data_IF_792777386112
#
_entry.id   IF_792777386112
#
_cell.length_a   1.000
_cell.length_b   1.000
_cell.length_c   1.000
_cell.angle_alpha   90.00
_cell.angle_beta   90.00
_cell.angle_gamma   90.00
#
_symmetry.space_group_name_H-M   'P 1'
#
loop_
_entity.id
_entity.type
_entity.pdbx_description
1 polymer ?
#
# COMPACT_ATOMS: atom_id res chain seq x y z
N UNK A 1 93.03 43.85 -24.53
CA UNK A 1 92.84 43.15 -25.31
C UNK A 1 93.03 41.42 -25.06
N UNK A 2 92.19 40.60 -25.04
CA UNK A 2 92.15 39.38 -24.74
C UNK A 2 90.50 39.43 -23.47
N UNK A 3 89.19 39.28 -23.73
CA UNK A 3 88.72 38.46 -24.57
C UNK A 3 89.08 36.90 -23.70
N UNK A 4 88.28 36.42 -23.51
CA UNK A 4 87.19 35.78 -23.51
C UNK A 4 86.76 34.63 -22.62
N UNK A 5 85.29 35.14 -21.98
CA UNK A 5 84.31 33.96 -21.84
C UNK A 5 84.99 32.11 -21.09
N UNK A 6 84.68 31.75 -19.76
CA UNK A 6 83.49 30.62 -19.92
C UNK A 6 83.16 30.09 -18.52
N UNK A 7 82.20 30.29 -18.09
CA UNK A 7 81.44 29.07 -17.26
C UNK A 7 82.22 28.81 -15.59
N UNK A 8 80.83 28.40 -14.59
CA UNK A 8 80.25 27.61 -14.12
C UNK A 8 79.23 28.13 -13.42
N UNK A 9 78.11 27.69 -13.01
CA UNK A 9 76.86 27.89 -12.51
C UNK A 9 76.73 26.84 -11.48
N UNK A 10 77.33 26.78 -9.96
CA UNK A 10 76.76 25.67 -8.64
C UNK A 10 76.55 27.47 -7.99
N UNK A 11 75.24 26.89 -7.71
CA UNK A 11 74.60 26.10 -6.43
C UNK A 11 75.20 26.57 -5.16
N UNK A 12 73.85 26.87 -4.12
CA UNK A 12 73.86 26.89 -2.34
C UNK A 12 73.97 27.82 -2.11
N UNK A 13 73.80 28.93 -1.37
CA UNK A 13 72.68 28.39 -0.56
C UNK A 13 73.05 29.95 0.44
N UNK A 14 71.33 30.14 0.02
CA UNK A 14 70.62 31.07 1.61
C UNK A 14 69.17 31.46 0.96
N UNK A 15 68.20 31.04 1.32
CA UNK A 15 67.98 30.47 2.68
C UNK A 15 67.39 32.07 3.32
N UNK A 16 65.91 32.46 3.64
CA UNK A 16 65.25 33.31 4.59
C UNK A 16 65.49 34.68 3.80
N UNK A 17 63.94 35.00 2.90
CA UNK A 17 63.16 35.25 3.58
C UNK A 17 61.80 36.24 2.74
N UNK A 18 60.39 35.39 2.51
CA UNK A 18 59.42 36.13 2.80
C UNK A 18 58.81 34.57 2.04
N UNK A 19 57.83 34.14 2.82
CA UNK A 19 56.43 33.56 2.33
C UNK A 19 55.51 34.16 3.68
N UNK A 20 55.18 34.89 3.49
CA UNK A 20 53.88 35.49 4.11
C UNK A 20 53.06 33.91 4.98
N UNK A 21 52.56 34.12 6.51
CA UNK A 21 51.74 33.79 7.13
C UNK A 21 50.47 33.49 6.48
N UNK A 22 50.22 32.55 5.33
CA UNK A 22 49.10 31.89 5.26
C UNK A 22 48.17 31.36 6.71
N UNK A 23 47.67 32.36 7.56
CA UNK A 23 46.43 31.76 8.03
C UNK A 23 45.76 30.85 7.55
N UNK A 24 45.55 29.80 7.40
CA UNK A 24 45.05 28.71 7.42
C UNK A 24 43.20 29.20 8.56
N UNK A 25 42.52 29.68 7.57
CA UNK A 25 41.16 29.57 8.39
C UNK A 25 40.94 28.26 8.48
N UNK A 26 40.80 27.85 9.62
CA UNK A 26 40.06 26.97 10.36
C UNK A 26 38.41 26.47 10.18
N UNK A 27 38.54 26.33 9.02
CA UNK A 27 36.64 26.18 8.56
C UNK A 27 36.04 25.17 9.84
N UNK A 28 35.20 25.35 10.56
CA UNK A 28 34.50 24.62 11.83
C UNK A 28 34.51 23.11 11.20
N UNK A 29 34.71 21.99 11.68
CA UNK A 29 34.64 20.80 11.35
C UNK A 29 33.34 20.56 12.43
N UNK A 30 32.04 21.42 11.87
CA UNK A 30 30.55 21.25 12.44
C UNK A 30 30.00 20.54 12.05
N UNK A 31 30.26 19.78 10.36
CA UNK A 31 29.34 18.94 9.71
C UNK A 31 29.21 16.99 10.09
N UNK A 32 29.51 16.85 10.88
CA UNK A 32 29.41 15.43 11.03
C UNK A 32 28.65 14.92 12.60
N UNK A 33 28.20 15.76 13.43
CA UNK A 33 27.27 15.55 14.25
C UNK A 33 25.61 15.96 13.82
N UNK A 34 26.18 17.46 12.79
CA UNK A 34 24.70 17.64 12.51
C UNK A 34 23.81 16.48 11.40
N UNK A 35 25.01 16.58 10.18
CA UNK A 35 24.56 15.10 9.19
C UNK A 35 23.95 13.58 9.84
N UNK A 36 24.87 13.35 11.16
CA UNK A 36 24.30 11.94 11.47
C UNK A 36 23.19 12.12 12.12
N UNK A 37 22.80 13.15 13.15
CA UNK A 37 21.61 13.33 13.71
C UNK A 37 20.07 13.22 12.47
N UNK A 38 20.71 14.28 11.49
CA UNK A 38 19.55 14.73 10.32
C UNK A 38 19.40 13.01 9.82
N UNK A 39 20.58 12.09 9.35
CA UNK A 39 20.36 11.11 8.75
C UNK A 39 19.63 10.07 9.87
N UNK A 40 19.61 10.13 11.05
CA UNK A 40 19.04 9.39 12.02
C UNK A 40 17.73 9.77 12.42
N UNK A 41 17.28 11.31 12.27
CA UNK A 41 15.53 11.59 12.28
C UNK A 41 15.18 11.06 10.84
N UNK A 42 15.79 11.35 9.95
CA UNK A 42 15.27 10.83 8.20
C UNK A 42 14.79 9.34 8.23
N UNK A 43 15.69 8.41 9.06
CA UNK A 43 15.94 6.84 9.10
C UNK A 43 14.66 6.83 9.58
N UNK A 44 14.61 7.25 10.97
CA UNK A 44 13.59 6.61 12.07
C UNK A 44 12.17 7.32 11.45
N UNK A 45 12.05 8.50 10.66
CA UNK A 45 11.00 8.81 10.18
C UNK A 45 10.31 8.03 9.18
N UNK A 46 11.31 7.41 8.31
CA UNK A 46 11.14 6.26 7.05
C UNK A 46 10.25 4.97 7.79
N UNK A 47 10.99 4.75 9.03
CA UNK A 47 10.28 3.55 9.47
C UNK A 47 9.16 4.12 10.53
N UNK A 48 8.76 4.55 10.51
CA UNK A 48 7.91 5.22 11.53
C UNK A 48 6.18 5.26 10.19
N UNK A 49 6.74 5.72 8.50
CA UNK A 49 6.03 6.05 7.97
C UNK A 49 5.53 4.33 7.13
N UNK A 50 6.91 3.50 7.14
CA UNK A 50 7.30 2.30 5.94
C UNK A 50 5.65 1.78 7.40
N UNK A 51 6.31 1.61 8.83
CA UNK A 51 5.19 0.98 10.03
C UNK A 51 3.42 1.22 9.69
N UNK A 52 3.61 2.41 9.84
CA UNK A 52 2.14 2.68 9.49
C UNK A 52 1.39 2.42 8.29
N UNK A 53 2.06 1.98 6.92
CA UNK A 53 1.31 0.97 5.99
C UNK A 53 0.76 -0.43 6.31
N UNK A 54 1.50 -0.59 7.25
CA UNK A 54 1.39 -2.42 7.29
C UNK A 54 -0.29 -2.44 8.41
N UNK A 55 -0.57 -1.25 8.72
CA UNK A 55 -1.34 -1.69 10.31
C UNK A 55 -2.95 -1.25 9.41
N UNK A 56 -3.19 -1.35 7.86
CA UNK A 56 -4.35 -1.43 6.93
C UNK A 56 -5.45 -2.65 8.25
N UNK A 57 -6.82 -2.03 8.66
CA UNK A 57 -7.60 -2.51 9.72
C UNK A 57 -7.89 -3.62 8.62
N UNK A 58 -7.85 -4.56 9.09
CA UNK A 58 -8.33 -6.04 7.72
C UNK A 58 -9.95 -6.58 9.41
N UNK A 59 -10.84 -6.89 8.72
CA UNK A 59 -12.23 -7.44 9.41
C UNK A 59 -11.69 -8.31 10.63
N UNK A 60 -12.13 -8.36 11.50
CA UNK A 60 -11.67 -9.26 12.82
C UNK A 60 -12.67 -10.39 12.57
N UNK A 61 -12.76 -11.42 11.81
CA UNK A 61 -13.95 -12.16 11.91
C UNK A 61 -13.28 -13.60 11.64
N UNK A 62 -13.76 -14.78 11.23
CA UNK A 62 -13.64 -15.94 10.78
C UNK A 62 -13.58 -16.23 9.80
N UNK A 63 -12.41 -17.13 8.97
CA UNK A 63 -11.76 -17.12 7.60
C UNK A 63 -12.66 -18.48 6.95
N UNK A 64 -13.17 -18.22 6.54
CA UNK A 64 -14.46 -19.47 6.14
C UNK A 64 -14.72 -19.32 4.81
N UNK A 65 -15.37 -20.31 4.09
CA UNK A 65 -15.34 -20.70 2.68
C UNK A 65 -17.04 -20.73 2.66
N UNK A 66 -18.13 -20.22 1.65
CA UNK A 66 -19.23 -20.23 1.84
C UNK A 66 -19.94 -20.47 -0.06
N UNK A 67 -20.67 -21.35 -0.22
CA UNK A 67 -20.99 -21.52 -1.45
C UNK A 67 -22.78 -21.61 -1.27
N UNK A 68 -22.93 -20.35 -2.60
CA UNK A 68 -24.22 -20.26 -2.25
C UNK A 68 -24.56 -19.17 -3.83
N UNK A 69 -25.77 -18.79 -3.80
CA UNK A 69 -26.57 -17.98 -5.38
C UNK A 69 -26.33 -16.65 -4.88
N UNK A 70 -25.79 -16.18 -6.19
CA UNK A 70 -25.56 -14.34 -5.79
C UNK A 70 -26.99 -14.00 -5.96
N UNK A 71 -27.41 -13.18 -5.11
CA UNK A 71 -28.67 -12.49 -4.96
C UNK A 71 -28.88 -11.01 -4.79
N UNK A 72 -29.74 -10.18 -5.31
CA UNK A 72 -29.42 -8.80 -5.16
C UNK A 72 -30.68 -9.17 -3.82
N UNK A 73 -29.99 -8.70 -2.73
CA UNK A 73 -30.76 -8.22 -1.22
C UNK A 73 -31.50 -7.49 -1.17
N UNK A 74 -32.52 -6.44 -2.02
CA UNK A 74 -33.57 -5.89 -2.82
C UNK A 74 -34.78 -6.70 -2.76
N UNK A 75 -34.58 -7.35 -3.66
CA UNK A 75 -35.70 -8.42 -4.29
C UNK A 75 -35.65 -9.14 -3.51
N UNK A 76 -34.34 -10.27 -3.22
CA UNK A 76 -34.58 -11.09 -1.94
C UNK A 76 -35.52 -11.22 -0.47
N UNK A 77 -35.01 -10.04 -0.16
CA UNK A 77 -35.70 -9.50 1.13
C UNK A 77 -37.24 -8.96 1.08
N UNK A 78 -37.71 -8.61 -0.05
CA UNK A 78 -38.30 -7.97 -0.26
C UNK A 78 -39.80 -9.22 -0.61
N UNK A 79 -39.11 -10.24 -0.86
CA UNK A 79 -40.04 -11.69 -1.68
C UNK A 79 -39.63 -13.20 -1.81
N UNK A 80 -38.13 -12.80 -1.78
CA UNK A 80 -37.66 -14.27 -1.79
C UNK A 80 -36.89 -14.20 -3.47
N UNK A 81 -37.01 -13.00 -4.29
CA UNK A 81 -37.04 -12.90 -5.45
C UNK A 81 -35.61 -13.39 -6.16
N UNK A 82 -35.27 -14.60 -6.85
CA UNK A 82 -33.68 -15.03 -6.55
C UNK A 82 -33.87 -15.97 -8.24
N UNK A 83 -32.86 -16.74 -8.70
CA UNK A 83 -32.96 -18.06 -9.53
C UNK A 83 -32.44 -17.55 -10.87
N UNK A 84 -32.04 -18.63 -11.84
CA UNK A 84 -32.33 -18.23 -13.05
C UNK A 84 -32.64 -17.17 -14.02
N UNK A 85 -34.07 -17.46 -13.65
CA UNK A 85 -35.07 -16.67 -14.36
C UNK A 85 -35.31 -15.08 -14.07
N UNK A 86 -34.41 -14.67 -12.67
CA UNK A 86 -34.48 -13.14 -12.41
C UNK A 86 -32.83 -12.80 -12.78
N UNK A 87 -32.12 -13.08 -13.17
CA UNK A 87 -30.49 -13.22 -13.61
C UNK A 87 -30.77 -12.08 -14.31
N UNK A 88 -31.61 -11.66 -14.92
CA UNK A 88 -31.32 -9.93 -16.23
C UNK A 88 -31.77 -8.63 -15.13
N UNK A 89 -32.84 -9.05 -14.49
CA UNK A 89 -33.24 -8.06 -13.26
C UNK A 89 -32.47 -7.98 -12.65
N UNK A 90 -31.83 -9.00 -11.83
CA UNK A 90 -30.69 -8.58 -10.69
C UNK A 90 -29.45 -8.19 -10.99
N UNK A 91 -29.06 -8.60 -12.16
CA UNK A 91 -27.73 -7.66 -12.78
C UNK A 91 -28.08 -6.04 -12.98
N UNK A 92 -29.42 -5.79 -13.53
CA UNK A 92 -29.73 -4.70 -13.64
C UNK A 92 -29.84 -4.09 -12.37
N UNK A 93 -30.49 -4.44 -11.33
CA UNK A 93 -30.20 -4.21 -10.09
C UNK A 93 -29.04 -3.95 -9.41
N UNK A 94 -28.00 -4.71 -9.53
CA UNK A 94 -26.90 -4.40 -8.65
C UNK A 94 -25.72 -3.33 -9.98
N UNK A 95 -26.26 -3.31 -11.07
CA UNK A 95 -25.66 -2.25 -11.95
C UNK A 95 -26.22 -0.87 -10.97
N UNK A 96 -27.47 -0.68 -10.93
CA UNK A 96 -27.71 0.88 -10.22
C UNK A 96 -27.88 0.77 -8.75
N UNK A 97 -26.73 -0.37 -7.97
CA UNK A 97 -26.14 -0.01 -6.70
C UNK A 97 -26.68 -0.68 -6.08
N UNK A 98 -27.93 -1.70 -6.10
CA UNK A 98 -28.58 -2.44 -4.73
C UNK A 98 -27.74 -3.55 -4.26
N UNK A 99 -27.46 -3.72 -3.03
CA UNK A 99 -26.84 -4.61 -2.41
C UNK A 99 -26.72 -5.79 -2.67
N UNK A 100 -25.60 -6.91 -2.73
CA UNK A 100 -25.81 -7.56 -3.50
C UNK A 100 -25.20 -8.39 -2.09
N UNK A 101 -25.81 -10.07 -1.95
CA UNK A 101 -25.63 -11.06 -1.02
C UNK A 101 -24.98 -12.45 -1.52
N UNK A 102 -24.93 -13.26 -0.31
CA UNK A 102 -24.50 -15.11 -0.97
C UNK A 102 -25.95 -15.33 -0.13
N UNK A 103 -26.53 -16.26 -0.81
CA UNK A 103 -27.86 -17.40 -0.01
C UNK A 103 -27.02 -18.73 -0.55
N UNK A 104 -26.71 -19.13 0.86
CA UNK A 104 -26.23 -20.50 0.61
C UNK A 104 -27.49 -21.92 0.47
N UNK A 105 -27.17 -23.00 0.30
CA UNK A 105 -28.15 -23.98 0.55
C UNK A 105 -29.36 -24.30 1.64
N UNK A 106 -28.91 -23.94 2.32
CA UNK A 106 -29.61 -23.89 3.99
C UNK A 106 -30.72 -22.44 4.18
N UNK A 107 -30.06 -21.57 3.34
CA UNK A 107 -31.22 -20.28 3.34
C UNK A 107 -30.36 -19.46 4.60
N UNK A 108 -29.37 -19.36 4.40
CA UNK A 108 -28.36 -18.51 5.71
C UNK A 108 -28.44 -17.20 4.15
N UNK A 109 -28.31 -15.91 4.54
CA UNK A 109 -27.98 -14.97 3.50
C UNK A 109 -26.76 -14.07 3.97
N UNK A 110 -26.03 -14.41 3.53
CA UNK A 110 -24.30 -13.29 4.19
C UNK A 110 -24.68 -11.94 3.00
N UNK A 111 -24.33 -10.56 3.70
CA UNK A 111 -23.91 -9.79 3.03
C UNK A 111 -22.91 -9.74 2.57
N UNK A 112 -22.31 -9.15 1.53
CA UNK A 112 -21.11 -9.20 0.54
C UNK A 112 -20.28 -7.84 0.18
N UNK A 113 -19.21 -8.07 0.38
CA UNK A 113 -18.08 -7.23 -0.45
C UNK A 113 -16.93 -7.66 -0.21
N UNK A 114 -15.62 -7.01 -0.80
CA UNK A 114 -14.52 -7.50 -1.48
C UNK A 114 -14.10 -6.77 -0.44
N UNK A 115 -12.71 -7.57 0.12
CA UNK A 115 -11.91 -7.47 0.95
C UNK A 115 -10.63 -6.63 0.38
N UNK A 116 -10.16 -6.52 -0.82
CA UNK A 116 -9.05 -5.78 -1.09
C UNK A 116 -10.03 -4.37 -1.36
N UNK A 117 -9.25 -3.09 -0.70
CA UNK A 117 -9.46 -1.69 -0.84
C UNK A 117 -10.60 -1.10 -0.12
N UNK A 118 -11.74 -2.22 0.27
CA UNK A 118 -12.85 -1.94 0.26
C UNK A 118 -14.18 -1.93 -0.44
N UNK A 119 -14.11 -3.16 -1.73
CA UNK A 119 -14.49 -2.86 -2.82
C UNK A 119 -15.83 -2.98 -2.39
N UNK A 120 -17.35 -2.10 -3.64
CA UNK A 120 -18.61 -2.76 -3.73
C UNK A 120 -18.74 -4.47 -3.89
N UNK A 121 -19.48 -4.80 -3.65
CA UNK A 121 -19.74 -6.76 -3.91
C UNK A 121 -19.61 -6.76 -5.21
N UNK A 122 -20.44 -5.28 -6.25
CA UNK A 122 -21.01 -4.98 -7.38
C UNK A 122 -19.65 -4.85 -8.27
N UNK A 123 -18.59 -4.53 -7.92
CA UNK A 123 -16.83 -5.07 -8.47
C UNK A 123 -16.26 -6.48 -8.60
N UNK A 124 -16.81 -7.19 -8.10
CA UNK A 124 -16.51 -8.31 -7.93
C UNK A 124 -17.91 -9.27 -7.69
N UNK A 125 -18.82 -9.43 -8.32
CA UNK A 125 -19.93 -10.34 -8.35
C UNK A 125 -20.91 -10.19 -9.39
N UNK A 126 -20.91 -8.60 -10.21
CA UNK A 126 -21.55 -8.56 -10.83
C UNK A 126 -22.05 -9.12 -12.29
N UNK A 127 -21.39 -9.86 -12.86
CA UNK A 127 -21.45 -11.26 -13.76
C UNK A 127 -21.70 -12.41 -13.21
N UNK A 128 -22.13 -12.46 -11.61
CA UNK A 128 -22.50 -13.62 -11.17
C UNK A 128 -23.69 -13.66 -10.58
N UNK A 129 -24.56 -12.74 -11.11
CA UNK A 129 -26.12 -12.32 -9.95
C UNK A 129 -26.72 -13.41 -10.63
N UNK A 130 -27.76 -13.80 -9.98
CA UNK A 130 -28.09 -15.64 -9.42
C UNK A 130 -27.48 -17.17 -10.13
N UNK A 131 -25.77 -16.79 -10.19
CA UNK A 131 -25.20 -17.55 -10.19
C UNK A 131 -24.89 -18.75 -8.97
N UNK A 132 -24.56 -19.65 -8.84
CA UNK A 132 -24.11 -20.29 -7.68
C UNK A 132 -22.69 -20.05 -7.85
N UNK A 133 -21.89 -19.69 -6.84
CA UNK A 133 -20.22 -19.53 -6.29
C UNK A 133 -19.99 -20.16 -4.89
N UNK A 134 -18.61 -20.04 -5.32
CA UNK A 134 -17.84 -20.51 -3.78
C UNK A 134 -16.56 -19.09 -3.43
N UNK A 135 -17.36 -18.47 -2.53
CA UNK A 135 -16.58 -17.65 -2.07
C UNK A 135 -16.10 -17.83 -0.68
N UNK A 136 -14.35 -17.54 -1.09
CA UNK A 136 -13.84 -17.44 0.15
C UNK A 136 -13.05 -16.03 1.25
N UNK A 137 -13.26 -15.90 2.44
CA UNK A 137 -13.47 -14.36 3.09
C UNK A 137 -13.39 -14.78 4.56
N UNK A 138 -13.34 -13.59 4.97
CA UNK A 138 -14.24 -12.88 5.96
C UNK A 138 -14.55 -13.02 6.64
N UNK A 139 -15.86 -14.14 7.61
CA UNK A 139 -16.92 -13.63 8.04
C UNK A 139 -17.26 -13.08 9.43
N UNK A 140 -18.06 -11.69 9.29
CA UNK A 140 -17.75 -10.93 10.34
C UNK A 140 -19.75 -11.16 11.04
N UNK A 141 -20.12 -11.17 12.17
CA UNK A 141 -21.55 -11.09 12.39
C UNK A 141 -21.82 -9.85 13.80
N UNK A 142 -22.18 -9.05 13.33
CA UNK A 142 -22.19 -7.44 14.52
C UNK A 142 -23.57 -7.21 14.20
N UNK A 143 -24.73 -7.31 15.36
CA UNK A 143 -25.93 -6.82 15.67
C UNK A 143 -26.65 -8.61 14.74
N UNK A 144 -26.31 -9.19 14.92
CA UNK A 144 -26.93 -10.34 14.08
C UNK A 144 -26.88 -10.33 12.51
N UNK A 145 -26.29 -9.58 11.76
CA UNK A 145 -25.99 -9.39 10.26
C UNK A 145 -24.61 -10.04 9.73
N UNK A 146 -25.02 -11.31 9.57
CA UNK A 146 -23.68 -11.64 9.17
C UNK A 146 -23.26 -11.26 7.41
N UNK A 147 -22.11 -11.05 7.42
CA UNK A 147 -21.09 -10.09 5.93
C UNK A 147 -20.06 -10.81 6.06
N UNK A 148 -20.02 -11.06 4.56
CA UNK A 148 -18.40 -11.72 3.98
C UNK A 148 -17.91 -10.92 3.19
N UNK A 149 -16.20 -10.91 3.82
CA UNK A 149 -15.99 -10.11 2.99
C UNK A 149 -14.63 -11.13 2.08
N UNK A 150 -14.60 -10.56 0.72
CA UNK A 150 -14.86 -11.90 -0.05
C UNK A 150 -13.14 -11.50 -0.85
N UNK A 151 -12.69 -12.37 -0.60
CA UNK A 151 -10.96 -12.27 -0.97
C UNK A 151 -10.91 -12.97 -2.55
N UNK A 152 -11.73 -14.13 -2.46
CA UNK A 152 -11.27 -14.92 -3.64
C UNK A 152 -13.29 -15.25 -4.31
N UNK A 153 -13.38 -15.48 -5.68
CA UNK A 153 -14.47 -16.14 -5.64
C UNK A 153 -14.11 -17.24 -6.89
N UNK A 154 -15.27 -18.54 -6.77
CA UNK A 154 -14.84 -19.35 -7.72
C UNK A 154 -16.26 -19.99 -8.44
#
# INVERSE_FOLDING_TARGET
>A
MLEDDANVMKLSDETSRSIATIQVLETPREGSETMRRTFIVVSVSVLLFAGAQALRAQPKGQRTTITGEVVDLWCYLEGGDRGPAKKDCATACAKAGNPIGVLDAKGNLYVAAGLKDHQPAQSILLNKMSDHVTVSGTLVRTGGVPMIYIESVK
#
